data_IF_660303633594
#
_entry.id   IF_660303633594
#
_cell.length_a   1.000
_cell.length_b   1.000
_cell.length_c   1.000
_cell.angle_alpha   90.00
_cell.angle_beta   90.00
_cell.angle_gamma   90.00
#
_symmetry.space_group_name_H-M   'P 1'
#
loop_
_entity.id
_entity.type
_entity.pdbx_description
1 polymer ?
#
# COMPACT_ATOMS: atom_id res chain seq x y z
N UNK A 1 24.02 -31.95 31.21
CA UNK A 1 23.30 -30.78 31.28
C UNK A 1 22.25 -31.37 30.94
N UNK A 2 21.21 -30.49 32.01
CA UNK A 2 19.88 -30.41 31.73
C UNK A 2 19.22 -30.00 30.61
N UNK A 3 18.31 -31.28 29.98
CA UNK A 3 17.37 -30.36 29.18
C UNK A 3 16.03 -29.55 29.74
N UNK A 4 15.98 -28.72 29.25
CA UNK A 4 15.10 -27.81 29.71
C UNK A 4 13.81 -27.99 29.09
N UNK A 5 12.52 -27.70 29.76
CA UNK A 5 11.21 -28.72 29.47
C UNK A 5 10.68 -27.70 28.29
N UNK A 6 10.05 -28.28 27.26
CA UNK A 6 9.15 -27.74 26.04
C UNK A 6 7.76 -27.14 26.85
N UNK A 7 8.15 -25.92 27.27
CA UNK A 7 6.68 -25.05 27.66
C UNK A 7 5.92 -25.13 27.19
N UNK A 8 4.47 -25.64 27.25
CA UNK A 8 3.39 -24.95 26.18
C UNK A 8 3.67 -23.84 25.09
N UNK A 9 3.40 -24.18 24.34
CA UNK A 9 3.31 -22.42 22.89
C UNK A 9 1.66 -22.88 22.98
N UNK A 10 0.89 -22.41 23.08
CA UNK A 10 -0.68 -22.46 22.52
C UNK A 10 -0.86 -21.32 21.40
N UNK A 11 -0.73 -22.09 20.17
CA UNK A 11 -0.92 -21.83 19.32
C UNK A 11 -0.69 -20.18 18.60
N UNK A 12 0.31 -20.18 18.67
CA UNK A 12 1.14 -18.85 17.64
C UNK A 12 0.88 -19.54 15.98
N UNK A 13 0.29 -18.67 15.15
CA UNK A 13 0.68 -19.23 13.77
C UNK A 13 2.50 -19.51 14.02
N UNK A 14 2.89 -20.69 13.62
CA UNK A 14 4.26 -20.87 13.44
C UNK A 14 4.36 -20.76 11.93
N UNK A 15 5.05 -19.76 11.93
CA UNK A 15 5.38 -19.50 10.42
C UNK A 15 6.79 -20.17 10.57
N UNK A 16 6.80 -21.15 10.73
CA UNK A 16 7.82 -22.02 11.16
C UNK A 16 9.11 -22.08 9.73
N UNK A 17 7.56 -22.75 8.60
CA UNK A 17 7.92 -22.75 7.10
C UNK A 17 8.82 -21.10 6.56
N UNK A 18 8.23 -19.84 7.04
CA UNK A 18 8.67 -18.99 6.44
C UNK A 18 9.25 -17.78 7.42
N UNK A 19 9.79 -18.58 8.72
CA UNK A 19 10.30 -18.05 9.71
C UNK A 19 11.55 -16.95 9.27
N UNK A 20 12.24 -17.05 8.10
CA UNK A 20 13.20 -16.48 8.17
C UNK A 20 13.05 -15.54 7.14
N UNK A 21 11.77 -15.72 5.77
CA UNK A 21 10.88 -14.64 5.07
C UNK A 21 10.18 -13.49 6.50
N UNK A 22 9.98 -13.86 7.97
CA UNK A 22 9.48 -13.26 8.57
C UNK A 22 10.31 -12.01 8.82
N UNK A 23 11.59 -12.51 9.28
CA UNK A 23 12.81 -12.00 10.29
C UNK A 23 13.35 -10.83 8.81
N UNK A 24 13.43 -11.42 7.62
CA UNK A 24 13.75 -10.41 6.84
C UNK A 24 12.89 -9.31 6.09
N UNK A 25 11.68 -9.60 6.09
CA UNK A 25 10.18 -8.44 6.47
C UNK A 25 10.73 -7.75 7.18
N UNK A 26 10.91 -7.36 8.36
CA UNK A 26 10.70 -7.08 9.92
C UNK A 26 11.62 -6.58 9.67
N UNK A 27 12.95 -6.32 9.25
CA UNK A 27 14.34 -5.99 9.25
C UNK A 27 13.98 -4.79 8.01
N UNK A 28 12.84 -5.33 7.45
CA UNK A 28 13.48 -4.60 6.07
C UNK A 28 11.81 -3.43 6.22
N UNK A 29 11.07 -3.45 6.75
CA UNK A 29 10.10 -2.99 6.96
C UNK A 29 9.97 -1.81 8.22
N UNK A 30 11.20 -2.63 8.93
CA UNK A 30 11.50 -1.16 10.23
C UNK A 30 12.52 -0.30 9.97
N UNK A 31 12.95 0.12 8.69
CA UNK A 31 13.14 1.66 8.15
C UNK A 31 12.04 2.36 8.27
N UNK A 32 12.26 2.97 8.84
CA UNK A 32 10.86 3.78 9.65
C UNK A 32 10.50 4.74 9.33
N UNK A 33 9.12 4.88 8.52
CA UNK A 33 8.19 5.68 7.68
C UNK A 33 8.01 6.79 8.51
N UNK A 34 7.77 6.36 10.37
CA UNK A 34 7.40 6.84 11.25
C UNK A 34 7.23 8.53 11.25
N UNK A 35 8.43 9.34 10.91
CA UNK A 35 8.71 10.50 10.87
C UNK A 35 8.19 11.11 9.91
N UNK A 36 7.76 10.39 8.36
CA UNK A 36 6.75 10.95 7.29
C UNK A 36 5.43 10.86 7.40
N UNK A 37 4.70 9.47 8.48
CA UNK A 37 3.91 9.70 8.77
C UNK A 37 2.99 11.00 9.99
N UNK A 38 4.16 11.14 10.91
CA UNK A 38 3.83 12.15 11.95
C UNK A 38 3.60 13.30 11.05
N UNK A 39 4.82 13.95 9.86
CA UNK A 39 5.20 15.52 9.37
C UNK A 39 3.86 15.53 8.09
N UNK A 40 3.52 14.16 7.22
CA UNK A 40 2.44 14.39 6.20
C UNK A 40 1.14 13.88 6.05
N UNK A 41 1.42 12.81 6.66
CA UNK A 41 -0.32 12.11 6.59
C UNK A 41 -0.70 11.57 8.33
N UNK A 42 -1.22 12.68 8.64
CA UNK A 42 -1.81 13.02 10.34
C UNK A 42 -3.08 12.37 10.32
N UNK A 43 -3.73 12.39 9.06
CA UNK A 43 -5.23 11.58 8.96
C UNK A 43 -5.39 10.17 8.90
N UNK A 44 -6.23 9.62 9.02
CA UNK A 44 -6.41 7.83 8.59
C UNK A 44 -7.88 7.71 7.84
N UNK A 45 -8.17 7.25 6.46
CA UNK A 45 -9.29 6.68 6.38
C UNK A 45 -10.05 6.00 6.84
N UNK A 46 -11.02 6.09 7.47
CA UNK A 46 -11.98 5.36 8.56
C UNK A 46 -12.03 4.02 8.09
N UNK A 47 -12.27 3.12 9.07
CA UNK A 47 -13.27 2.01 8.97
C UNK A 47 -14.86 2.04 7.81
N UNK A 48 -15.45 3.27 8.65
CA UNK A 48 -16.54 3.67 8.06
C UNK A 48 -16.71 4.17 6.58
N UNK A 49 -15.46 4.96 6.47
CA UNK A 49 -15.32 5.76 4.75
C UNK A 49 -14.94 4.65 3.92
N UNK A 50 -14.28 3.74 4.63
CA UNK A 50 -13.81 2.63 3.55
C UNK A 50 -15.22 1.31 3.28
N UNK A 51 -15.80 1.09 4.38
CA UNK A 51 -16.88 0.79 4.00
C UNK A 51 -17.97 1.16 2.89
N UNK A 52 -17.81 2.25 3.14
CA UNK A 52 -18.93 3.42 2.09
C UNK A 52 -18.40 3.27 0.91
N UNK A 53 -17.10 3.82 0.58
CA UNK A 53 -16.14 3.06 -0.39
C UNK A 53 -16.58 2.37 -1.10
N UNK A 54 -16.70 1.03 -0.34
CA UNK A 54 -16.65 -0.48 -1.01
C UNK A 54 -18.16 -0.37 -1.63
N UNK A 55 -19.13 0.09 -1.14
CA UNK A 55 -20.55 0.03 -1.43
C UNK A 55 -20.50 0.58 -2.88
N UNK A 56 -20.00 1.59 -2.87
CA UNK A 56 -20.15 2.81 -3.88
C UNK A 56 -19.16 2.21 -5.29
N UNK A 57 -18.06 1.67 -4.99
CA UNK A 57 -17.34 1.47 -5.74
C UNK A 57 -16.48 -0.27 -6.22
N UNK A 58 -17.00 -1.64 -5.32
CA UNK A 58 -16.71 -2.73 -5.56
C UNK A 58 -16.90 -3.38 -7.35
N UNK A 59 -17.97 -2.52 -7.71
CA UNK A 59 -18.61 -2.94 -8.91
C UNK A 59 -18.38 -1.71 -10.22
N UNK A 60 -17.37 -0.92 -9.65
CA UNK A 60 -16.92 0.02 -10.55
C UNK A 60 -15.53 0.02 -11.34
N UNK A 61 -15.36 -0.16 -12.79
CA UNK A 61 -14.15 0.45 -13.17
C UNK A 61 -13.63 1.36 -13.11
N UNK A 62 -11.78 1.99 -13.21
CA UNK A 62 -11.86 3.17 -12.77
C UNK A 62 -11.05 3.51 -14.10
N UNK A 63 -11.85 4.10 -14.93
CA UNK A 63 -11.11 4.37 -16.22
C UNK A 63 -10.11 5.82 -16.31
N UNK A 64 -10.43 6.73 -15.23
CA UNK A 64 -9.30 7.57 -14.88
C UNK A 64 -7.98 7.10 -14.49
N UNK A 65 -6.85 7.97 -14.96
CA UNK A 65 -5.72 7.73 -14.42
C UNK A 65 -5.01 8.44 -13.17
N UNK A 66 -4.56 7.04 -12.06
CA UNK A 66 -4.46 7.39 -10.56
C UNK A 66 -3.55 9.04 -10.78
N UNK A 67 -2.76 9.28 -11.77
CA UNK A 67 -1.44 10.40 -12.26
C UNK A 67 -2.49 11.83 -12.41
N UNK A 68 -3.81 11.24 -12.98
CA UNK A 68 -4.14 12.66 -13.36
C UNK A 68 -4.56 14.00 -12.42
N UNK A 69 -4.03 15.29 -13.07
CA UNK A 69 -3.84 16.20 -12.20
C UNK A 69 -2.52 16.38 -11.16
N UNK A 70 -1.89 15.70 -11.41
CA UNK A 70 -0.45 15.28 -10.11
C UNK A 70 0.56 15.63 -11.13
N UNK A 71 1.21 16.45 -10.57
CA UNK A 71 2.81 16.49 -11.22
C UNK A 71 3.16 14.62 -11.07
N UNK A 72 4.17 14.18 -12.29
CA UNK A 72 4.80 12.84 -12.22
C UNK A 72 5.93 12.81 -12.85
N UNK A 73 6.41 11.95 -12.29
CA UNK A 73 7.78 11.41 -12.26
C UNK A 73 8.00 10.09 -13.27
N UNK A 74 8.47 10.02 -14.02
CA UNK A 74 9.08 9.01 -15.36
C UNK A 74 10.24 8.55 -14.70
N UNK A 75 10.53 7.68 -14.52
CA UNK A 75 11.77 6.64 -14.43
C UNK A 75 12.72 6.54 -15.55
N UNK A 76 14.00 6.47 -15.99
CA UNK A 76 14.84 6.16 -17.26
C UNK A 76 14.66 4.14 -16.69
N UNK A 77 14.62 3.63 -17.53
CA UNK A 77 14.69 2.11 -17.62
C UNK A 77 13.78 1.18 -16.61
N UNK A 78 12.83 1.07 -16.85
CA UNK A 78 11.70 0.18 -16.28
C UNK A 78 10.91 0.38 -14.89
N UNK A 79 11.65 1.42 -14.23
CA UNK A 79 10.93 1.56 -12.46
C UNK A 79 9.80 3.01 -13.11
N UNK A 80 8.85 2.17 -12.34
CA UNK A 80 7.34 2.74 -12.92
C UNK A 80 7.37 4.10 -12.25
N UNK A 81 6.24 4.30 -12.70
CA UNK A 81 5.54 6.46 -12.76
C UNK A 81 5.39 6.61 -11.35
N UNK A 82 5.84 8.23 -10.93
CA UNK A 82 4.79 8.08 -9.37
C UNK A 82 4.17 9.95 -9.86
N UNK A 83 3.50 9.90 -9.04
CA UNK A 83 3.34 11.32 -8.51
C UNK A 83 4.20 11.99 -7.47
N UNK A 84 3.92 13.10 -7.50
CA UNK A 84 4.69 14.17 -6.36
C UNK A 84 3.10 14.83 -6.06
N UNK A 85 3.23 14.16 -4.76
CA UNK A 85 2.40 14.78 -3.69
C UNK A 85 2.62 16.55 -3.56
N UNK A 86 4.23 16.37 -2.61
CA UNK A 86 4.51 17.74 -2.65
C UNK A 86 5.40 18.45 -3.60
N UNK A 87 4.85 19.15 -4.99
CA UNK A 87 6.06 19.52 -6.19
C UNK A 87 7.01 20.92 -5.76
N UNK A 88 7.91 20.79 -6.01
CA UNK A 88 8.48 22.26 -5.88
C UNK A 88 8.36 23.37 -7.03
N UNK A 89 7.42 22.62 -7.95
CA UNK A 89 6.74 23.55 -8.58
C UNK A 89 6.04 25.12 -8.05
N UNK A 90 4.90 24.08 -6.90
CA UNK A 90 4.14 24.92 -6.15
C UNK A 90 4.34 26.11 -5.05
N UNK A 91 5.38 26.15 -4.90
CA UNK A 91 6.38 26.99 -3.97
C UNK A 91 6.94 28.16 -4.46
N UNK A 92 7.01 28.27 -6.14
CA UNK A 92 8.01 28.85 -6.61
C UNK A 92 6.90 30.39 -6.56
N UNK A 93 8.06 31.14 -6.67
CA UNK A 93 7.67 32.92 -6.58
C UNK A 93 6.72 33.48 -7.89
N UNK A 94 7.35 32.68 -9.16
CA UNK A 94 6.54 33.03 -10.27
C UNK A 94 4.72 32.27 -10.52
N UNK A 95 3.65 33.07 -10.29
CA UNK A 95 2.51 32.54 -10.10
C UNK A 95 2.43 31.42 -11.06
N UNK A 96 3.25 31.85 -12.47
CA UNK A 96 2.66 31.09 -13.77
C UNK A 96 3.41 29.85 -13.53
N UNK A 97 4.14 29.80 -12.72
CA UNK A 97 4.71 28.70 -12.75
C UNK A 97 4.54 27.58 -11.33
N UNK A 98 3.73 28.03 -10.38
CA UNK A 98 2.90 27.33 -9.67
C UNK A 98 1.59 26.50 -9.77
N UNK A 99 1.25 27.59 -10.93
CA UNK A 99 -0.22 26.81 -11.70
C UNK A 99 0.27 25.99 -12.50
N UNK A 100 1.50 25.31 -13.06
CA UNK A 100 1.94 24.54 -13.82
C UNK A 100 1.80 23.31 -13.10
N UNK A 101 1.40 22.00 -14.31
CA UNK A 101 2.22 20.67 -14.10
C UNK A 101 3.17 20.33 -14.60
N UNK A 102 3.97 19.86 -13.87
CA UNK A 102 5.47 19.24 -14.34
C UNK A 102 5.39 17.83 -14.87
N UNK A 103 6.02 17.35 -15.50
CA UNK A 103 6.90 16.19 -16.15
C UNK A 103 8.20 15.85 -15.81
N UNK A 104 8.39 14.64 -14.69
CA UNK A 104 10.31 14.56 -14.42
C UNK A 104 10.63 13.63 -14.66
N UNK A 105 11.94 13.83 -14.71
CA UNK A 105 12.70 12.47 -14.45
C UNK A 105 13.58 11.92 -13.30
N UNK A 106 13.84 11.37 -12.69
CA UNK A 106 14.82 10.89 -12.01
C UNK A 106 15.72 10.03 -12.23
N UNK A 107 16.85 10.37 -12.13
CA UNK A 107 18.37 9.91 -11.74
C UNK A 107 19.26 10.36 -11.20
N UNK A 108 19.19 9.74 -9.74
CA UNK A 108 20.23 10.71 -8.81
C UNK A 108 19.46 12.27 -8.73
N UNK A 109 18.88 12.79 -9.42
CA UNK A 109 18.43 14.09 -9.20
C UNK A 109 16.99 14.61 -10.36
N UNK A 110 16.89 15.21 -9.81
CA UNK A 110 15.26 15.59 -10.69
C UNK A 110 15.73 16.60 -11.45
N UNK A 111 15.07 16.51 -12.76
CA UNK A 111 14.94 17.37 -14.00
C UNK A 111 13.65 17.44 -14.31
N UNK A 112 13.49 18.52 -14.59
CA UNK A 112 12.12 18.82 -15.60
C UNK A 112 12.15 18.94 -16.87
N UNK A 113 11.13 17.59 -17.31
CA UNK A 113 10.98 17.55 -18.63
C UNK A 113 10.14 17.86 -19.77
N UNK A 114 8.94 18.30 -18.89
CA UNK A 114 8.13 19.00 -19.48
C UNK A 114 7.25 20.06 -18.13
N UNK A 115 6.44 21.15 -18.98
CA UNK A 115 5.62 21.97 -18.15
C UNK A 115 4.53 22.50 -18.63
N UNK A 116 3.43 22.14 -17.95
CA UNK A 116 2.17 22.13 -18.94
C UNK A 116 1.38 23.44 -17.78
N UNK A 117 0.90 23.88 -18.16
CA UNK A 117 -0.39 24.57 -17.87
C UNK A 117 -1.77 24.26 -17.44
N UNK A 118 -2.75 24.66 -16.59
CA UNK A 118 -4.22 23.58 -16.35
C UNK A 118 -4.92 23.47 -17.24
N UNK A 119 -4.47 23.75 -18.60
CA UNK A 119 -5.02 23.29 -19.77
C UNK A 119 -4.11 22.57 -20.39
N UNK A 120 -3.45 22.08 -20.07
CA UNK A 120 -2.17 21.04 -20.67
C UNK A 120 -1.70 21.56 -21.80
N UNK A 121 -1.41 22.68 -21.89
CA UNK A 121 -0.64 23.45 -23.07
C UNK A 121 0.86 23.11 -22.92
N UNK A 122 1.43 23.05 -23.37
CA UNK A 122 3.11 23.12 -23.30
C UNK A 122 3.67 24.20 -23.05
N UNK A 123 4.56 25.02 -21.66
CA UNK A 123 5.31 26.03 -21.52
C UNK A 123 6.48 25.71 -21.56
N UNK A 124 6.93 25.89 -22.89
CA UNK A 124 8.10 25.69 -23.31
C UNK A 124 9.16 26.80 -22.83
N UNK A 125 8.76 28.47 -23.01
CA UNK A 125 9.74 29.51 -22.92
C UNK A 125 9.98 29.20 -21.19
N UNK A 126 8.97 28.81 -20.40
CA UNK A 126 9.13 28.73 -18.75
C UNK A 126 9.82 27.54 -18.40
N UNK A 127 9.61 26.53 -19.53
CA UNK A 127 10.34 25.29 -19.13
C UNK A 127 12.08 25.44 -19.01
N UNK A 128 12.46 26.62 -20.38
CA UNK A 128 13.93 26.45 -20.71
C UNK A 128 14.79 27.68 -19.89
N UNK A 129 13.49 28.57 -19.16
CA UNK A 129 13.76 29.44 -18.05
C UNK A 129 14.37 28.43 -16.94
N UNK A 130 13.42 27.69 -16.07
CA UNK A 130 13.36 26.90 -15.45
C UNK A 130 14.82 25.95 -15.52
N UNK A 131 15.03 25.11 -16.83
CA UNK A 131 16.13 24.54 -16.83
C UNK A 131 17.60 24.93 -17.57
N UNK A 132 17.78 26.37 -17.69
CA UNK A 132 18.54 27.41 -17.59
C UNK A 132 19.33 27.69 -16.17
N UNK A 133 18.24 27.40 -15.16
CA UNK A 133 18.72 28.27 -13.74
C UNK A 133 19.66 27.61 -13.30
N UNK A 134 20.77 28.14 -13.33
CA UNK A 134 21.81 27.05 -12.65
C UNK A 134 21.69 26.74 -11.13
N UNK A 135 21.23 27.75 -10.53
CA UNK A 135 20.91 27.80 -8.61
C UNK A 135 20.24 26.48 -8.35
N UNK A 136 19.22 26.18 -9.23
CA UNK A 136 18.00 25.31 -8.86
C UNK A 136 17.22 25.68 -7.53
N UNK A 137 17.06 26.61 -7.13
CA UNK A 137 16.42 27.10 -5.92
C UNK A 137 15.04 27.59 -5.98
N UNK A 138 14.47 26.67 -7.01
CA UNK A 138 13.12 26.79 -7.49
C UNK A 138 12.76 25.10 -6.90
N UNK A 139 13.58 24.58 -6.33
CA UNK A 139 13.93 22.62 -6.15
C UNK A 139 13.39 22.88 -4.55
N UNK A 140 13.80 24.27 -4.03
CA UNK A 140 14.06 23.84 -2.32
C UNK A 140 13.21 23.83 -1.76
N UNK A 141 13.05 22.78 -0.66
CA UNK A 141 12.56 22.72 0.24
C UNK A 141 12.00 20.70 0.53
N UNK A 142 10.82 20.53 0.59
CA UNK A 142 10.16 18.91 0.71
C UNK A 142 9.69 18.11 -0.64
N UNK A 143 10.05 16.84 -1.01
CA UNK A 143 9.67 16.71 -2.12
C UNK A 143 8.83 15.14 -1.93
N UNK A 144 7.49 15.22 -1.78
CA UNK A 144 6.91 13.60 -1.87
C UNK A 144 6.33 12.96 -2.95
N UNK A 145 6.61 12.18 -2.67
CA UNK A 145 5.84 11.16 -3.75
C UNK A 145 5.54 9.72 -3.56
N UNK A 146 4.41 9.68 -4.52
CA UNK A 146 4.02 8.08 -4.18
C UNK A 146 3.98 7.65 -5.51
N UNK A 147 4.59 6.47 -5.22
CA UNK A 147 5.23 5.36 -6.18
C UNK A 147 3.76 4.47 -7.34
N UNK A 148 3.51 4.79 -8.04
CA UNK A 148 3.12 3.55 -9.04
C UNK A 148 1.56 3.83 -8.29
N UNK A 149 1.00 5.00 -7.76
CA UNK A 149 -0.17 4.62 -7.52
C UNK A 149 -1.59 3.91 -8.08
N UNK A 150 -2.11 2.99 -7.66
CA UNK A 150 -3.48 2.20 -7.99
C UNK A 150 -4.74 2.85 -7.74
N UNK A 151 -5.98 2.79 -8.45
CA UNK A 151 -6.61 2.59 -7.62
C UNK A 151 -7.46 1.69 -6.90
N UNK A 152 -8.21 2.20 -5.60
CA UNK A 152 -8.99 1.05 -5.03
C UNK A 152 -9.60 1.70 -4.10
N UNK A 153 -10.94 1.33 -4.48
CA UNK A 153 -12.12 1.20 -3.92
C UNK A 153 -12.53 2.73 -3.95
N UNK A 154 -12.20 3.47 -4.83
CA UNK A 154 -12.15 5.05 -5.44
C UNK A 154 -11.25 5.97 -4.86
N UNK A 155 -10.20 5.19 -4.10
CA UNK A 155 -8.66 5.97 -3.64
C UNK A 155 -7.70 5.50 -4.38
N UNK A 156 -6.88 6.80 -4.61
CA UNK A 156 -5.48 6.79 -5.40
C UNK A 156 -4.49 6.25 -4.73
N UNK A 157 -3.98 4.97 -4.29
CA UNK A 157 -3.20 4.69 -2.93
C UNK A 157 -1.99 3.67 -3.51
N UNK A 158 -0.95 3.76 -2.56
CA UNK A 158 0.70 3.25 -2.69
C UNK A 158 0.99 2.77 -1.48
N UNK A 159 1.67 2.09 -1.28
CA UNK A 159 2.97 1.68 -0.01
C UNK A 159 3.90 2.24 -0.10
N UNK A 160 4.38 2.76 -1.21
CA UNK A 160 5.78 3.16 -1.93
C UNK A 160 5.69 4.66 -1.86
N UNK A 161 5.72 5.25 0.07
CA UNK A 161 6.41 6.51 -0.60
C UNK A 161 7.66 6.88 -0.27
N UNK A 162 7.89 7.98 -1.09
CA UNK A 162 9.81 8.57 -1.21
C UNK A 162 9.26 10.28 -0.71
N UNK A 163 10.45 10.73 -0.16
CA UNK A 163 10.42 12.04 0.47
C UNK A 163 12.18 12.09 0.53
N UNK A 164 11.83 13.41 -0.97
CA UNK A 164 13.36 14.01 -0.34
C UNK A 164 13.70 15.29 -0.01
N UNK A 165 14.52 16.03 0.84
CA UNK A 165 14.73 17.23 1.07
C UNK A 165 15.90 17.76 0.02
N UNK A 166 15.43 19.10 -0.22
CA UNK A 166 16.61 19.91 -1.10
C UNK A 166 16.42 21.49 -0.24
N UNK A 167 18.23 21.47 -0.10
CA UNK A 167 18.60 22.71 0.15
C UNK A 167 19.88 23.73 -0.81
N UNK A 168 19.50 24.95 -1.31
CA UNK A 168 20.44 25.43 -2.70
C UNK A 168 20.15 24.60 -3.76
N UNK A 169 19.13 23.84 -3.87
CA UNK A 169 19.02 23.25 -5.20
C UNK A 169 20.00 21.86 -4.95
N UNK A 170 20.43 21.55 -3.79
CA UNK A 170 21.39 20.36 -3.70
C UNK A 170 20.76 19.21 -2.21
N UNK A 171 20.29 17.89 -3.03
CA UNK A 171 19.74 16.93 -2.02
C UNK A 171 20.05 16.98 -1.00
N UNK A 172 19.93 17.23 0.28
CA UNK A 172 20.31 16.72 1.27
C UNK A 172 20.40 15.50 2.20
N UNK A 173 19.08 14.98 2.02
CA UNK A 173 18.37 13.97 2.98
C UNK A 173 17.14 13.31 1.87
N UNK A 174 17.31 12.13 1.56
CA UNK A 174 16.40 10.94 1.10
C UNK A 174 15.86 9.49 2.00
N UNK A 175 14.48 9.82 2.36
CA UNK A 175 14.01 9.01 3.16
C UNK A 175 12.95 8.09 2.54
N UNK A 176 12.45 7.04 2.33
CA UNK A 176 11.62 6.09 1.79
C UNK A 176 11.78 5.38 0.23
N UNK A 177 13.19 5.67 -0.13
CA UNK A 177 13.81 4.54 -0.89
C UNK A 177 13.99 3.18 -0.66
N UNK A 178 12.80 2.18 -1.24
CA UNK A 178 13.19 1.09 -0.59
C UNK A 178 12.31 0.51 -2.23
N UNK A 179 13.57 -0.02 -2.87
CA UNK A 179 12.98 -0.69 -3.95
C UNK A 179 11.98 -2.30 -3.85
N UNK A 180 12.18 -2.62 -2.29
CA UNK A 180 11.24 -3.64 -2.27
C UNK A 180 10.38 -3.02 -1.16
N UNK A 181 9.29 -2.43 -1.40
CA UNK A 181 8.60 -1.79 -0.35
C UNK A 181 6.94 -2.56 -1.19
N UNK A 182 6.53 -4.01 -0.33
CA UNK A 182 6.03 -4.97 -0.40
C UNK A 182 4.76 -4.46 0.26
N UNK A 183 3.49 -4.39 0.31
CA UNK A 183 2.29 -3.98 0.81
C UNK A 183 2.18 -4.27 2.13
N UNK A 184 2.36 -5.41 2.16
CA UNK A 184 2.39 -6.74 3.24
C UNK A 184 3.25 -8.09 3.47
N UNK A 185 3.39 -8.93 4.19
CA UNK A 185 4.11 -10.21 4.25
C UNK A 185 4.38 -10.86 3.43
N UNK A 186 2.74 -11.15 3.08
CA UNK A 186 2.36 -12.47 2.04
C UNK A 186 2.37 -12.28 0.59
N UNK A 187 2.49 -10.79 0.26
CA UNK A 187 3.26 -10.32 -1.33
C UNK A 187 4.70 -10.57 -0.85
N UNK A 188 5.26 -10.12 0.25
CA UNK A 188 6.95 -10.73 0.04
C UNK A 188 6.91 -11.55 0.24
N UNK A 189 6.17 -12.60 0.99
CA UNK A 189 6.38 -14.19 1.15
C UNK A 189 6.19 -14.72 0.22
N UNK A 190 5.43 -14.72 -1.22
CA UNK A 190 5.46 -14.59 -2.19
C UNK A 190 6.25 -14.53 -3.48
N UNK A 191 7.56 -13.47 -3.26
CA UNK A 191 8.40 -13.38 -4.67
C UNK A 191 9.42 -14.27 -4.50
N UNK A 192 9.53 -14.79 -5.57
CA UNK A 192 10.74 -15.60 -6.16
C UNK A 192 11.93 -15.26 -6.81
N UNK A 193 11.76 -14.38 -7.62
CA UNK A 193 13.08 -13.34 -7.94
C UNK A 193 12.44 -11.35 -7.70
N UNK A 194 13.29 -10.80 -6.52
CA UNK A 194 12.78 -9.64 -6.45
C UNK A 194 13.03 -7.96 -7.74
N UNK A 195 13.79 -9.20 -8.28
CA UNK A 195 14.65 -7.87 -9.85
C UNK A 195 13.22 -8.11 -10.50
N UNK A 196 12.97 -8.89 -11.14
CA UNK A 196 11.88 -9.12 -12.27
C UNK A 196 10.45 -9.32 -12.35
N UNK A 197 10.11 -9.25 -10.24
CA UNK A 197 8.58 -9.32 -10.07
C UNK A 197 8.08 -8.34 -10.25
N UNK A 198 8.56 -6.98 -11.46
CA UNK A 198 7.62 -5.94 -11.67
C UNK A 198 7.51 -5.07 -10.35
N UNK A 199 6.36 -4.05 -10.61
CA UNK A 199 5.64 -3.04 -10.14
C UNK A 199 5.15 -3.75 -8.87
N UNK A 200 4.81 -3.17 -7.41
CA UNK A 200 4.42 -3.80 -6.23
C UNK A 200 2.74 -4.39 -6.23
N UNK A 201 1.96 -3.90 -6.97
CA UNK A 201 0.84 -4.51 -7.16
C UNK A 201 0.54 -5.91 -8.04
N UNK A 202 1.96 -6.65 -8.95
CA UNK A 202 1.84 -7.47 -9.01
C UNK A 202 1.73 -8.51 -8.29
N UNK A 203 2.48 -8.81 -7.18
CA UNK A 203 2.84 -8.96 -5.88
C UNK A 203 1.62 -9.22 -5.02
N UNK A 204 0.76 -8.41 -4.95
CA UNK A 204 -0.23 -8.51 -3.68
C UNK A 204 -1.68 -9.32 -4.47
N UNK A 205 -2.03 -9.71 -5.57
CA UNK A 205 -2.89 -10.97 -5.56
C UNK A 205 -2.02 -12.46 -5.27
N UNK A 206 -0.96 -12.45 -5.40
CA UNK A 206 -0.35 -13.41 -4.83
C UNK A 206 0.24 -14.06 -3.75
N UNK A 207 -0.02 -12.45 -2.93
CA UNK A 207 0.58 -12.19 -1.40
C UNK A 207 -1.17 -12.62 -0.83
N UNK A 208 -2.12 -12.07 -1.23
CA UNK A 208 -3.83 -12.59 -1.24
C UNK A 208 -3.87 -14.23 -1.33
N UNK A 209 -3.79 -14.95 -1.90
CA UNK A 209 -3.58 -16.19 -2.35
C UNK A 209 -2.91 -17.11 -1.18
N UNK A 210 -1.76 -16.55 -1.17
CA UNK A 210 -0.59 -16.85 -0.01
C UNK A 210 -1.36 -17.23 1.27
N UNK A 211 -2.12 -16.07 1.87
CA UNK A 211 -2.78 -15.57 3.04
C UNK A 211 -4.37 -16.48 3.00
N UNK A 212 -5.36 -16.73 2.03
CA UNK A 212 -5.77 -17.45 2.18
C UNK A 212 -5.19 -19.30 2.28
N UNK A 213 -4.26 -19.29 1.56
CA UNK A 213 -3.90 -20.77 1.11
C UNK A 213 -3.35 -21.29 3.13
N UNK A 214 -2.82 -20.36 3.68
CA UNK A 214 -1.99 -20.09 5.18
C UNK A 214 -3.07 -20.30 5.83
N UNK A 215 -4.50 -19.96 5.41
CA UNK A 215 -5.36 -20.20 6.33
C UNK A 215 -6.44 -21.70 6.32
N UNK A 216 -6.15 -22.18 4.60
CA UNK A 216 -6.89 -23.24 4.12
C UNK A 216 -5.96 -24.48 4.88
N UNK A 217 -4.67 -24.49 5.02
CA UNK A 217 -3.91 -25.19 5.76
C UNK A 217 -4.21 -25.57 7.41
N UNK A 218 -4.59 -24.40 8.08
CA UNK A 218 -4.96 -24.65 9.57
C UNK A 218 -6.53 -24.79 9.84
N UNK A 219 -7.01 -24.66 8.68
CA UNK A 219 -9.00 -24.93 9.03
C UNK A 219 -9.09 -26.21 8.19
N UNK A 220 -9.74 -26.96 9.47
CA UNK A 220 -10.19 -28.43 9.13
C UNK A 220 -11.56 -27.40 7.88
N UNK A 221 -11.22 -27.31 6.56
CA UNK A 221 -12.59 -27.01 5.92
C UNK A 221 -13.11 -28.42 5.28
N UNK A 222 -14.15 -28.59 5.98
CA UNK A 222 -14.91 -30.06 5.41
C UNK A 222 -15.34 -29.80 4.03
N UNK A 223 -14.14 -30.56 2.81
CA UNK A 223 -14.10 -30.38 1.42
C UNK A 223 -14.99 -30.82 0.69
N UNK A 224 -16.58 -31.03 1.37
CA UNK A 224 -17.60 -31.84 0.67
C UNK A 224 -18.79 -30.59 0.73
N UNK A 225 -18.57 -29.33 0.73
CA UNK A 225 -19.56 -27.99 0.94
C UNK A 225 -19.01 -27.10 -0.38
N UNK A 226 -21.14 -26.76 -0.74
CA UNK A 226 -21.13 -26.11 -1.71
C UNK A 226 -20.31 -24.76 -1.47
N UNK A 227 -19.43 -24.48 -2.92
CA UNK A 227 -18.87 -23.40 -2.92
C UNK A 227 -19.47 -21.59 -2.42
N UNK A 228 -19.07 -21.27 -1.72
CA UNK A 228 -19.47 -20.20 -1.15
C UNK A 228 -18.50 -18.97 -1.27
N UNK A 229 -18.86 -17.47 -1.70
CA UNK A 229 -17.99 -16.14 -2.09
C UNK A 229 -18.43 -15.16 -0.93
N UNK A 230 -17.63 -14.63 -0.27
CA UNK A 230 -18.14 -13.50 0.83
C UNK A 230 -16.88 -12.48 0.60
N UNK A 231 -17.34 -11.10 0.68
CA UNK A 231 -16.67 -9.75 1.02
C UNK A 231 -15.96 -9.53 2.09
N UNK A 232 -14.71 -9.20 2.61
CA UNK A 232 -14.14 -8.58 3.80
C UNK A 232 -13.30 -7.50 3.67
N UNK A 233 -13.32 -6.78 5.35
CA UNK A 233 -12.50 -5.69 4.75
C UNK A 233 -11.35 -5.77 5.97
N UNK A 234 -10.15 -6.25 5.61
CA UNK A 234 -9.26 -6.36 6.76
C UNK A 234 -8.65 -4.85 7.14
N UNK A 235 -8.27 -4.55 8.21
CA UNK A 235 -8.32 -3.20 8.67
C UNK A 235 -7.05 -3.60 10.09
N UNK A 236 -6.62 -2.56 10.68
CA UNK A 236 -5.73 -2.95 11.68
C UNK A 236 -6.30 -2.13 13.03
N UNK A 237 -6.86 -2.93 13.84
CA UNK A 237 -7.73 -1.94 15.04
C UNK A 237 -6.79 -0.71 15.62
N UNK A 238 -7.36 -0.07 16.32
CA UNK A 238 -7.02 1.31 16.88
C UNK A 238 -6.01 0.88 17.87
N UNK A 239 -5.36 1.57 17.92
CA UNK A 239 -4.82 0.82 19.48
C UNK A 239 -4.68 1.59 20.44
N UNK A 240 -5.69 0.73 21.12
CA UNK A 240 -6.62 1.70 22.14
C UNK A 240 -5.61 1.10 23.98
N UNK A 241 -5.23 2.18 24.46
CA UNK A 241 -4.39 2.51 25.64
C UNK A 241 -4.90 1.41 26.94
N UNK A 242 -5.94 0.31 26.60
CA UNK A 242 -6.46 -0.77 27.94
C UNK A 242 -5.89 -2.05 27.36
N UNK A 243 -5.10 -2.70 28.12
CA UNK A 243 -4.62 -3.61 27.99
C UNK A 243 -4.89 -5.30 27.79
N UNK A 244 -5.80 -5.09 27.04
CA UNK A 244 -6.85 -6.55 26.38
C UNK A 244 -6.58 -7.38 25.21
N UNK A 245 -6.39 -6.39 24.22
CA UNK A 245 -6.22 -6.97 22.82
C UNK A 245 -5.24 -6.65 22.13
N UNK A 246 -3.71 -6.01 22.59
CA UNK A 246 -2.50 -5.60 22.31
C UNK A 246 -2.16 -6.87 21.73
N UNK A 247 -2.53 -8.05 21.29
CA UNK A 247 -1.89 -9.38 20.84
C UNK A 247 -2.52 -9.76 19.55
N UNK A 248 -3.51 -8.82 18.89
CA UNK A 248 -4.75 -8.99 17.61
C UNK A 248 -4.66 -7.95 17.07
N UNK A 249 -3.89 -7.37 16.50
CA UNK A 249 -3.20 -6.30 15.28
C UNK A 249 -4.55 -6.02 14.50
N UNK A 250 -4.83 -6.94 14.06
CA UNK A 250 -6.06 -7.00 12.63
C UNK A 250 -6.94 -7.24 12.89
N UNK A 251 -8.23 -7.48 12.27
CA UNK A 251 -9.33 -8.19 12.24
C UNK A 251 -9.77 -8.36 11.17
N UNK A 252 -11.26 -8.51 10.79
CA UNK A 252 -11.99 -8.75 9.75
C UNK A 252 -13.41 -8.20 9.65
N UNK A 253 -13.95 -7.40 9.18
CA UNK A 253 -15.49 -7.21 8.60
C UNK A 253 -16.12 -7.94 7.75
N UNK A 254 -16.97 -8.64 7.55
CA UNK A 254 -17.80 -9.02 6.43
C UNK A 254 -18.79 -7.52 6.10
N UNK A 255 -18.42 -7.87 4.59
CA UNK A 255 -19.01 -6.75 3.30
C UNK A 255 -20.46 -7.32 2.82
N UNK A 256 -20.19 -8.49 2.21
CA UNK A 256 -21.09 -9.40 1.69
C UNK A 256 -20.68 -10.32 2.07
N UNK A 257 -21.85 -11.15 1.98
CA UNK A 257 -23.34 -10.51 2.04
C UNK A 257 -23.94 -9.60 3.39
N UNK A 258 -24.52 -9.16 2.94
CA UNK A 258 -25.25 -8.18 4.27
C UNK A 258 -25.46 -9.30 5.59
N UNK A 259 -26.16 -10.21 5.11
CA UNK A 259 -27.06 -11.44 5.83
C UNK A 259 -26.44 -13.09 5.84
N UNK A 260 -25.48 -13.15 5.87
CA UNK A 260 -24.89 -14.10 5.80
C UNK A 260 -25.77 -15.29 6.13
N UNK A 261 -26.03 -16.69 5.80
CA UNK A 261 -26.42 -17.67 5.85
C UNK A 261 -25.68 -18.36 7.01
N UNK A 262 -26.04 -19.26 7.76
CA UNK A 262 -24.87 -19.77 8.99
C UNK A 262 -23.42 -20.72 8.52
N UNK A 263 -23.57 -21.63 7.23
CA UNK A 263 -22.70 -21.58 6.84
C UNK A 263 -21.44 -20.49 6.61
N UNK A 264 -22.11 -19.42 5.75
CA UNK A 264 -20.67 -18.23 5.54
C UNK A 264 -20.30 -17.81 6.52
N UNK A 265 -21.34 -17.76 8.06
CA UNK A 265 -21.67 -16.60 9.01
C UNK A 265 -20.05 -17.70 9.38
N UNK A 266 -20.04 -19.36 10.23
CA UNK A 266 -19.05 -19.37 10.35
C UNK A 266 -17.40 -19.67 9.25
N UNK A 267 -17.89 -19.83 8.36
CA UNK A 267 -16.26 -19.67 7.55
C UNK A 267 -15.84 -18.41 7.38
N UNK A 268 -16.71 -17.17 7.73
CA UNK A 268 -16.06 -15.83 7.98
C UNK A 268 -15.43 -15.56 9.50
N UNK A 269 -16.07 -16.58 10.23
CA UNK A 269 -15.17 -16.27 12.00
C UNK A 269 -14.47 -17.22 12.06
N UNK A 270 -14.23 -17.97 11.16
CA UNK A 270 -12.73 -19.08 10.86
C UNK A 270 -11.88 -18.59 10.19
N UNK A 271 -11.90 -17.34 9.28
CA UNK A 271 -10.69 -16.68 8.86
C UNK A 271 -10.53 -15.52 10.10
N UNK A 272 -11.48 -14.64 10.06
CA UNK A 272 -11.42 -13.86 10.89
C UNK A 272 -10.30 -14.38 12.17
N UNK A 273 -10.73 -15.38 12.93
CA UNK A 273 -9.86 -16.15 13.85
C UNK A 273 -8.12 -16.32 13.69
N UNK A 274 -7.93 -16.71 12.84
CA UNK A 274 -7.02 -16.61 11.80
C UNK A 274 -6.40 -15.06 11.42
N UNK A 275 -6.84 -14.38 11.07
CA UNK A 275 -6.14 -12.69 11.04
C UNK A 275 -5.96 -12.12 12.16
N UNK A 276 -6.88 -12.46 13.39
CA UNK A 276 -6.45 -12.24 14.37
C UNK A 276 -5.25 -12.65 15.25
N UNK A 277 -5.16 -13.24 14.79
CA UNK A 277 -3.50 -13.82 15.22
C UNK A 277 -2.18 -13.63 14.12
N UNK A 278 -2.32 -13.06 13.21
CA UNK A 278 -1.27 -12.18 12.21
C UNK A 278 -0.16 -11.31 13.18
N UNK A 279 0.80 -11.31 13.09
CA UNK A 279 1.48 -10.20 14.01
C UNK A 279 1.58 -9.04 13.35
N UNK A 280 2.02 -8.17 14.76
CA UNK A 280 1.73 -6.86 13.96
C UNK A 280 2.75 -6.33 12.81
N UNK A 281 2.57 -5.70 12.15
CA UNK A 281 3.18 -4.94 11.34
C UNK A 281 3.27 -5.99 10.01
N UNK A 282 2.80 -6.81 10.21
CA UNK A 282 2.32 -7.87 8.78
C UNK A 282 1.86 -6.86 7.66
N UNK A 283 1.38 -6.10 7.80
CA UNK A 283 0.50 -5.19 6.54
C UNK A 283 1.15 -3.88 6.64
N UNK A 284 1.57 -3.03 5.29
CA UNK A 284 2.12 -1.49 5.23
C UNK A 284 0.54 -1.00 5.26
N UNK A 285 0.86 0.71 5.88
CA UNK A 285 -0.55 1.25 5.85
C UNK A 285 -0.67 1.86 3.71
N UNK A 286 -1.65 1.39 3.34
CA UNK A 286 -1.26 2.64 1.93
C UNK A 286 -1.49 4.09 2.19
N UNK A 287 -0.24 5.16 1.46
CA UNK A 287 -0.82 6.17 1.06
C UNK A 287 -1.56 6.38 0.13
N UNK A 288 -2.61 8.07 0.09
CA UNK A 288 -3.52 8.15 -0.22
C UNK A 288 -2.43 9.39 -1.17
N UNK A 289 -3.28 9.76 -2.19
CA UNK A 289 -3.02 11.23 -2.83
C UNK A 289 -3.58 12.80 -1.98
N UNK A 290 -4.37 12.64 -1.53
CA UNK A 290 -4.87 13.21 -0.26
C UNK A 290 -4.46 13.34 0.87
N UNK A 291 -2.94 12.87 1.04
CA UNK A 291 -2.54 12.82 2.43
C UNK A 291 -2.99 12.04 3.44
N UNK A 292 -3.46 10.88 3.43
CA UNK A 292 -3.99 10.22 4.11
C UNK A 292 -3.35 8.92 3.93
N UNK A 293 -3.50 8.00 5.43
CA UNK A 293 -3.35 6.54 5.91
C UNK A 293 -4.46 5.62 5.62
N UNK A 294 -4.52 4.69 4.90
CA UNK A 294 -5.22 3.67 4.48
C UNK A 294 -4.57 2.38 5.58
N UNK A 295 -5.27 1.92 6.25
CA UNK A 295 -4.90 0.79 7.20
C UNK A 295 -5.38 -0.74 6.55
N UNK A 296 -6.53 -0.37 5.75
CA UNK A 296 -7.12 -1.73 5.57
C UNK A 296 -6.68 -2.26 3.97
N UNK A 297 -7.44 -3.56 3.76
CA UNK A 297 -7.66 -4.52 2.70
C UNK A 297 -8.70 -5.09 2.25
N UNK A 298 -9.23 -4.58 0.96
CA UNK A 298 -10.38 -5.14 0.71
C UNK A 298 -10.32 -6.57 -0.05
N UNK A 299 -10.78 -7.75 0.42
CA UNK A 299 -10.62 -9.16 -0.09
C UNK A 299 -12.00 -9.76 -0.51
N UNK A 300 -11.99 -10.73 -1.53
CA UNK A 300 -12.76 -11.32 -1.75
C UNK A 300 -12.30 -12.99 -1.53
N UNK A 301 -13.56 -13.40 -0.73
CA UNK A 301 -13.04 -14.66 -0.32
C UNK A 301 -14.07 -15.94 -1.19
N UNK A 302 -13.23 -17.08 -1.59
CA UNK A 302 -13.92 -18.04 -2.25
C UNK A 302 -13.54 -18.90 -1.81
N UNK A 303 -14.42 -19.66 -1.25
CA UNK A 303 -14.02 -21.39 -0.31
C UNK A 303 -14.88 -22.67 -1.42
N UNK A 304 -14.51 -23.72 -1.81
CA UNK A 304 -15.10 -24.49 -2.32
C UNK A 304 -14.53 -26.03 -1.77
N UNK A 305 -14.75 -26.98 -2.76
CA UNK A 305 -13.83 -27.90 -2.42
C UNK A 305 -12.42 -28.36 -2.44
N UNK A 306 -11.91 -27.00 -3.65
CA UNK A 306 -10.32 -26.47 -3.66
C UNK A 306 -9.47 -26.17 -2.12
N UNK A 307 -9.85 -25.61 -1.54
CA UNK A 307 -9.80 -24.84 -0.24
C UNK A 307 -10.31 -23.54 -0.36
N UNK A 308 -9.43 -22.55 0.38
CA UNK A 308 -9.59 -21.73 0.88
C UNK A 308 -8.74 -20.71 -0.17
N UNK A 309 -9.54 -19.64 -1.54
CA UNK A 309 -9.35 -18.45 -2.08
C UNK A 309 -9.55 -16.95 -1.53
N UNK A 310 -8.18 -16.68 -1.44
CA UNK A 310 -8.41 -14.89 -1.03
C UNK A 310 -7.57 -13.78 -2.18
N UNK A 311 -8.76 -13.06 -2.41
CA UNK A 311 -7.82 -12.59 -4.24
C UNK A 311 -8.59 -10.62 -3.04
N UNK A 312 -7.52 -9.73 -3.62
CA UNK A 312 -7.32 -8.48 -3.53
C UNK A 312 -8.23 -7.40 -4.23
N UNK A 313 -9.24 -7.06 -4.10
CA UNK A 313 -9.88 -6.28 -4.58
C UNK A 313 -9.20 -5.32 -5.64
N UNK A 314 -7.59 -4.99 -5.33
CA UNK A 314 -6.64 -3.98 -6.15
C UNK A 314 -6.86 -4.74 -7.53
N UNK A 315 -7.03 -6.46 -7.18
CA UNK A 315 -6.59 -6.88 -8.67
C UNK A 315 -7.81 -7.45 -9.46
N UNK A 316 -8.81 -7.08 -8.97
CA UNK A 316 -9.96 -7.38 -9.53
C UNK A 316 -10.54 -6.35 -10.28
N UNK A 317 -10.70 -5.16 -9.47
CA UNK A 317 -11.34 -3.68 -9.87
C UNK A 317 -10.16 -3.12 -11.05
N UNK A 318 -9.38 -3.69 -11.68
CA UNK A 318 -8.54 -3.12 -13.13
C UNK A 318 -9.69 -2.41 -14.48
#
# INVERSE_FOLDING_TARGET
MALLPMSKVQGQISFDYLGEKWNDYQMRSSCDLTSLHRNHFKDSVSVKEMKDAFLKNKDVRFDKSPYEGFDSVVYIGGYGKNVMLISPLKNNSQKKVSECRGVWSWVGRYKLLELRDKNGVPQTKLLEKLNSDTSQKWLDGEVLKLGEPRWYMGFAVSPRINWDLYNEGKLVVRLGYSPNSEPDFFSYANLTKRVMDGDWYTSVDAGAKLLGVLHGMQSSANLGKAERTFSVLLYERPMYKSSKNRNTPYTLELLEPGNPDKETAELFQNLKSFVERIPAKAFKPYYTTDFRIMTGRYYRVTVSKCGWLVEDYLSINK
#
